data_IF_437322404904
#
_entry.id   IF_437322404904
#
_cell.length_a   1.000
_cell.length_b   1.000
_cell.length_c   1.000
_cell.angle_alpha   90.00
_cell.angle_beta   90.00
_cell.angle_gamma   90.00
#
_symmetry.space_group_name_H-M   'P 1'
#
loop_
_entity.id
_entity.type
_entity.pdbx_description
1 polymer ?
#
# COMPACT_ATOMS: atom_id res chain seq x y z
N UNK A 1 26.93 21.22 8.65
CA UNK A 1 26.27 20.22 9.74
C UNK A 1 25.09 19.17 9.13
N UNK A 2 25.44 18.11 7.95
CA UNK A 2 24.28 17.11 8.21
C UNK A 2 24.29 15.61 7.12
N UNK A 3 24.21 15.20 8.61
CA UNK A 3 24.46 13.69 8.78
C UNK A 3 24.51 12.96 10.16
N UNK A 4 24.57 13.64 11.03
CA UNK A 4 23.97 13.55 12.71
C UNK A 4 22.39 13.14 12.67
N UNK A 5 21.68 11.85 12.63
CA UNK A 5 20.43 11.48 12.90
C UNK A 5 20.18 12.37 14.90
N UNK A 6 21.38 12.55 15.41
CA UNK A 6 21.04 13.04 16.68
C UNK A 6 20.87 14.25 17.37
N UNK A 7 20.61 15.11 15.88
CA UNK A 7 20.09 16.48 16.81
C UNK A 7 18.47 16.59 16.46
N UNK A 8 17.47 16.63 17.63
CA UNK A 8 16.09 17.24 17.40
C UNK A 8 15.58 18.39 17.03
N UNK A 9 16.39 19.20 15.90
CA UNK A 9 16.15 20.15 15.39
C UNK A 9 15.31 20.11 13.97
N UNK A 10 13.85 20.85 14.03
CA UNK A 10 13.11 21.00 12.54
C UNK A 10 14.18 21.08 11.64
N UNK A 11 15.30 21.79 11.58
CA UNK A 11 16.28 22.30 10.74
C UNK A 11 17.28 21.54 10.48
N UNK A 12 17.45 20.12 11.16
CA UNK A 12 18.03 18.95 10.80
C UNK A 12 17.47 18.04 9.97
N UNK A 13 16.16 17.92 10.25
CA UNK A 13 15.00 17.13 9.22
C UNK A 13 14.79 18.19 7.91
N UNK A 14 14.57 19.37 7.84
CA UNK A 14 14.55 19.99 6.45
C UNK A 14 15.93 19.63 5.51
N UNK A 15 17.35 19.87 6.47
CA UNK A 15 17.99 19.41 5.97
C UNK A 15 18.39 18.64 5.07
N UNK A 16 17.67 17.41 6.14
CA UNK A 16 18.14 15.89 5.28
C UNK A 16 16.98 15.93 4.16
N UNK A 17 15.82 16.23 4.57
CA UNK A 17 14.66 16.20 2.91
C UNK A 17 15.25 17.04 2.00
N UNK A 18 16.05 18.20 1.90
CA UNK A 18 16.58 19.24 0.83
C UNK A 18 17.63 18.46 0.37
N UNK A 19 18.89 17.75 0.66
CA UNK A 19 19.97 16.78 0.97
C UNK A 19 19.29 15.52 -0.05
N UNK A 20 18.04 14.99 0.30
CA UNK A 20 17.91 13.61 -0.45
C UNK A 20 17.32 13.76 -1.76
N UNK A 21 16.53 15.67 -1.99
CA UNK A 21 16.35 15.42 -3.69
C UNK A 21 17.68 16.39 -4.01
N UNK A 22 18.03 16.98 -3.35
CA UNK A 22 19.29 18.29 -4.04
C UNK A 22 20.49 17.21 -4.37
N UNK A 23 21.12 16.74 -3.42
CA UNK A 23 22.55 16.15 -3.37
C UNK A 23 22.39 14.84 -2.70
N UNK A 24 21.78 13.97 -3.14
CA UNK A 24 21.35 12.79 -2.63
C UNK A 24 23.01 11.47 -1.95
N UNK A 25 23.87 11.74 -3.27
CA UNK A 25 25.00 11.10 -2.47
C UNK A 25 25.77 11.51 -1.56
N UNK A 26 26.03 12.96 -1.29
CA UNK A 26 26.78 13.56 -0.35
C UNK A 26 25.64 13.42 1.15
N UNK A 27 23.89 13.46 1.12
CA UNK A 27 23.82 12.91 1.94
C UNK A 27 23.83 11.66 2.57
N UNK A 28 24.16 10.46 1.83
CA UNK A 28 24.00 9.52 2.65
C UNK A 28 25.19 8.62 2.89
N UNK A 29 26.62 9.82 2.45
CA UNK A 29 27.90 9.33 2.27
C UNK A 29 28.20 10.42 3.56
N UNK A 30 27.55 11.57 4.07
CA UNK A 30 28.10 11.59 5.35
C UNK A 30 27.19 10.58 6.84
N UNK A 31 26.23 9.51 6.04
CA UNK A 31 25.40 9.28 7.21
C UNK A 31 25.91 8.42 8.04
N UNK A 32 26.12 8.63 9.61
CA UNK A 32 26.31 8.02 10.81
C UNK A 32 26.34 6.81 10.55
N UNK A 33 26.93 5.74 10.71
CA UNK A 33 27.03 4.39 10.65
C UNK A 33 26.99 3.62 12.26
N UNK A 34 27.29 4.42 12.88
CA UNK A 34 27.06 4.19 14.52
C UNK A 34 26.33 4.43 15.28
N UNK A 35 25.50 5.84 15.01
CA UNK A 35 24.88 6.29 16.07
C UNK A 35 24.01 4.89 16.70
N UNK A 36 23.64 5.38 17.92
CA UNK A 36 22.32 4.90 18.59
C UNK A 36 20.73 4.82 17.60
N UNK A 37 19.97 3.44 18.36
CA UNK A 37 18.69 3.61 17.37
C UNK A 37 17.98 4.65 17.46
N UNK A 38 17.96 5.25 18.94
CA UNK A 38 16.62 6.19 19.02
C UNK A 38 16.44 7.37 18.35
N UNK A 39 17.53 8.25 17.73
CA UNK A 39 17.36 9.20 17.06
C UNK A 39 16.57 8.61 15.39
N UNK A 40 17.27 7.49 14.96
CA UNK A 40 16.65 7.10 13.91
C UNK A 40 15.09 6.67 13.62
N UNK A 41 14.92 5.86 14.77
CA UNK A 41 13.09 5.65 14.78
C UNK A 41 12.62 6.82 14.80
N UNK A 42 12.86 7.62 16.15
CA UNK A 42 12.11 8.96 16.07
C UNK A 42 11.72 9.75 14.58
N UNK A 43 13.23 10.01 14.03
CA UNK A 43 13.04 10.50 12.77
C UNK A 43 12.03 9.82 11.55
N UNK A 44 12.16 8.79 11.53
CA UNK A 44 11.65 7.63 10.74
C UNK A 44 9.79 7.73 11.06
N UNK A 45 9.67 7.80 12.69
CA UNK A 45 8.21 8.03 13.27
C UNK A 45 7.30 9.46 12.60
N UNK A 46 8.64 10.62 12.93
CA UNK A 46 7.83 11.80 12.61
C UNK A 46 7.64 12.20 10.87
N UNK A 47 8.10 11.33 10.29
CA UNK A 47 7.80 11.54 8.81
C UNK A 47 6.49 10.44 8.52
N UNK A 48 6.78 9.12 8.93
CA UNK A 48 5.38 8.61 9.18
C UNK A 48 4.32 9.45 9.31
N UNK A 49 4.17 9.77 10.45
CA UNK A 49 2.92 10.54 11.24
C UNK A 49 2.78 11.76 10.30
N UNK A 50 3.67 12.64 9.67
CA UNK A 50 2.90 13.58 8.93
C UNK A 50 2.96 12.53 7.56
N UNK A 51 3.36 11.77 6.94
CA UNK A 51 2.55 11.04 5.71
C UNK A 51 1.03 10.58 5.93
N UNK A 52 0.90 10.03 6.94
CA UNK A 52 -0.23 9.41 7.58
C UNK A 52 -1.50 10.43 7.95
N UNK A 53 -1.39 11.55 8.36
CA UNK A 53 -1.62 12.76 8.75
C UNK A 53 -2.28 13.20 7.46
N UNK A 54 -1.24 13.46 6.55
CA UNK A 54 -1.72 13.99 5.40
C UNK A 54 -2.26 12.71 4.03
N UNK A 55 -2.35 11.95 4.05
CA UNK A 55 -2.75 10.78 3.12
C UNK A 55 -4.25 10.96 3.76
N UNK A 56 -4.79 10.89 5.45
CA UNK A 56 -6.35 10.91 5.87
C UNK A 56 -6.86 12.08 5.09
N UNK A 57 -6.11 13.28 5.63
CA UNK A 57 -6.54 14.32 5.17
C UNK A 57 -7.00 14.25 3.37
N UNK A 58 -6.06 14.11 2.72
CA UNK A 58 -6.44 13.74 1.52
C UNK A 58 -7.38 12.97 0.78
N UNK A 59 -7.58 11.77 1.49
CA UNK A 59 -8.65 10.63 1.46
C UNK A 59 -10.13 11.73 1.63
N UNK A 60 -10.13 12.10 1.89
CA UNK A 60 -11.63 12.93 1.88
C UNK A 60 -11.83 13.89 0.86
N UNK A 61 -11.24 13.96 0.06
CA UNK A 61 -10.70 14.67 -1.81
C UNK A 61 -10.73 13.29 -2.59
N UNK A 62 -10.19 12.68 -1.87
CA UNK A 62 -9.79 11.10 -2.89
C UNK A 62 -9.91 10.09 -2.25
N UNK A 63 -11.13 9.57 -2.19
CA UNK A 63 -11.10 8.14 -1.16
C UNK A 63 -10.71 7.36 -1.31
N UNK A 64 -9.89 6.91 -2.87
CA UNK A 64 -8.84 5.56 -3.33
C UNK A 64 -7.78 5.75 -2.39
N UNK A 65 -7.03 6.83 -1.92
CA UNK A 65 -5.61 7.11 -1.29
C UNK A 65 -5.99 6.09 -0.40
N UNK A 66 -6.71 6.25 0.82
CA UNK A 66 -7.47 5.35 1.87
C UNK A 66 -8.83 4.97 1.70
N UNK A 67 -9.21 3.78 1.24
CA UNK A 67 -9.97 2.99 0.80
C UNK A 67 -10.78 2.67 1.91
N UNK A 68 -11.15 3.58 3.41
CA UNK A 68 -11.63 3.09 4.61
C UNK A 68 -12.45 4.30 5.13
N UNK A 69 -13.71 3.66 5.67
CA UNK A 69 -14.90 4.36 6.21
C UNK A 69 -14.13 5.51 7.39
N UNK A 70 -15.17 6.61 7.45
CA UNK A 70 -14.98 7.38 8.61
C UNK A 70 -14.16 6.99 9.64
N UNK A 71 -14.90 6.24 10.19
CA UNK A 71 -14.14 5.45 11.45
C UNK A 71 -12.73 4.88 11.41
N UNK A 72 -12.43 3.92 10.17
CA UNK A 72 -11.48 3.27 9.74
C UNK A 72 -10.16 4.47 9.66
N UNK A 73 -10.55 5.77 8.99
CA UNK A 73 -10.17 7.02 8.60
C UNK A 73 -9.41 7.18 10.10
N UNK A 74 -10.05 7.70 11.30
CA UNK A 74 -9.58 8.11 12.82
C UNK A 74 -8.84 6.70 13.30
N UNK A 75 -9.35 5.57 13.16
CA UNK A 75 -8.39 4.21 13.91
C UNK A 75 -6.86 4.22 13.32
N UNK A 76 -6.64 4.69 11.64
CA UNK A 76 -5.49 4.61 11.07
C UNK A 76 -4.45 5.44 11.20
N UNK A 77 -4.91 6.54 11.91
CA UNK A 77 -4.37 7.97 12.89
C UNK A 77 -3.28 7.33 14.33
N UNK A 78 -3.89 6.38 14.52
CA UNK A 78 -3.38 5.96 15.95
C UNK A 78 -2.66 3.90 15.59
N UNK A 79 -3.29 3.53 14.61
CA UNK A 79 -2.45 2.13 13.81
C UNK A 79 -1.84 2.46 12.59
N UNK A 80 -1.78 3.44 11.65
CA UNK A 80 -0.88 3.34 10.59
C UNK A 80 0.39 3.58 10.98
N UNK A 81 1.02 5.09 12.02
CA UNK A 81 2.53 4.79 12.80
C UNK A 81 2.96 3.52 13.25
N UNK A 82 2.30 2.41 14.09
CA UNK A 82 2.77 1.32 14.52
C UNK A 82 2.66 0.59 12.92
N UNK A 83 2.11 0.13 12.19
CA UNK A 83 2.02 0.14 10.90
C UNK A 83 3.61 -0.02 10.06
N UNK A 84 3.32 1.40 10.52
CA UNK A 84 4.84 2.28 9.43
C UNK A 84 5.81 1.88 10.33
N UNK A 85 6.30 1.86 11.76
CA UNK A 85 7.39 1.53 12.48
C UNK A 85 7.64 -0.54 11.79
N UNK A 86 6.78 -0.82 12.41
CA UNK A 86 6.85 -2.36 11.57
C UNK A 86 7.19 -2.82 10.08
N UNK A 87 6.74 -2.23 9.51
CA UNK A 87 7.03 -1.78 8.04
C UNK A 87 8.16 -1.14 7.67
N UNK A 88 8.71 -0.16 8.74
CA UNK A 88 10.58 0.34 8.24
C UNK A 88 11.18 -0.90 8.92
N UNK A 89 11.05 -2.06 9.63
CA UNK A 89 11.89 -2.55 10.53
C UNK A 89 11.96 -4.13 9.32
N UNK A 90 10.82 -4.42 8.95
CA UNK A 90 10.92 -5.37 7.98
C UNK A 90 11.44 -4.73 6.20
N UNK A 91 11.18 -4.06 5.96
CA UNK A 91 11.71 -3.19 4.93
C UNK A 91 13.61 -3.29 4.85
N UNK A 92 13.64 -2.78 5.92
CA UNK A 92 15.09 -2.92 6.32
C UNK A 92 15.64 -4.25 6.50
N UNK A 93 15.03 -5.32 6.79
CA UNK A 93 15.36 -6.36 6.90
C UNK A 93 15.60 -7.21 5.77
N UNK A 94 14.81 -6.79 4.89
CA UNK A 94 14.43 -7.63 3.55
C UNK A 94 15.64 -6.64 2.68
N UNK A 95 15.74 -5.29 2.46
CA UNK A 95 17.32 -4.48 2.14
C UNK A 95 18.49 -4.99 3.00
N UNK A 96 18.68 -4.89 3.71
CA UNK A 96 19.65 -6.02 4.83
C UNK A 96 20.14 -7.08 3.77
N UNK A 97 19.28 -8.24 3.98
CA UNK A 97 19.66 -9.26 3.00
C UNK A 97 20.03 -8.78 1.83
N UNK A 98 19.08 -8.43 1.17
CA UNK A 98 19.48 -8.24 -0.69
C UNK A 98 20.96 -6.83 -0.73
N UNK A 99 21.21 -6.32 0.26
CA UNK A 99 22.64 -5.55 0.00
C UNK A 99 23.79 -6.78 0.66
N UNK A 100 23.85 -7.72 1.78
CA UNK A 100 24.64 -8.39 2.21
C UNK A 100 24.42 -9.54 0.85
N UNK A 101 23.63 -10.09 -0.18
CA UNK A 101 23.64 -11.21 -0.89
C UNK A 101 24.40 -9.81 -2.33
N UNK A 102 24.57 -8.90 -2.23
CA UNK A 102 25.27 -7.94 -3.22
C UNK A 102 26.87 -7.58 -3.10
N UNK A 103 27.27 -8.18 -1.67
CA UNK A 103 28.63 -7.77 -0.82
C UNK A 103 28.69 -7.14 0.19
N UNK A 104 27.74 -6.49 0.56
CA UNK A 104 27.80 -5.47 1.32
C UNK A 104 28.64 -6.37 3.04
N UNK A 105 29.44 -5.48 3.62
CA UNK A 105 29.70 -5.59 4.53
C UNK A 105 29.39 -5.03 6.25
N UNK A 106 28.46 -4.59 5.88
CA UNK A 106 27.57 -3.60 6.96
C UNK A 106 26.57 -4.74 7.47
N UNK A 107 25.72 -4.15 8.94
CA UNK A 107 25.26 -4.57 10.08
C UNK A 107 23.84 -3.95 9.42
N UNK A 108 22.64 -4.91 9.77
CA UNK A 108 21.66 -4.76 10.14
C UNK A 108 21.11 -3.07 10.21
N UNK A 109 21.79 -2.51 11.51
CA UNK A 109 21.79 -1.28 11.94
C UNK A 109 22.05 -0.04 10.75
N UNK A 110 22.79 -0.23 10.12
CA UNK A 110 23.11 0.71 8.69
C UNK A 110 22.58 0.71 7.70
N UNK A 111 21.30 -0.71 7.28
CA UNK A 111 20.25 -0.30 6.35
C UNK A 111 19.35 -0.11 7.04
N UNK A 112 18.46 -0.11 8.36
CA UNK A 112 17.92 0.29 9.15
C UNK A 112 17.53 2.04 8.83
N UNK A 113 18.83 2.74 9.16
CA UNK A 113 19.54 4.26 8.98
C UNK A 113 19.25 4.54 7.39
N UNK A 114 19.48 3.57 6.68
CA UNK A 114 19.31 3.98 5.51
C UNK A 114 17.92 4.32 4.96
N UNK A 115 17.35 3.14 5.28
CA UNK A 115 15.73 3.24 5.30
C UNK A 115 14.90 4.29 5.67
N UNK A 116 15.36 4.84 7.02
CA UNK A 116 14.54 5.61 8.36
C UNK A 116 14.89 6.93 7.50
N UNK A 117 15.84 7.35 6.66
CA UNK A 117 16.09 8.67 5.65
C UNK A 117 15.61 8.22 4.05
N UNK A 118 15.03 7.39 3.85
CA UNK A 118 13.92 7.36 2.82
C UNK A 118 12.32 7.50 3.16
N UNK A 119 12.25 7.33 4.66
CA UNK A 119 10.78 7.77 5.00
C UNK A 119 9.92 9.35 4.38
N UNK A 120 10.70 10.26 4.47
CA UNK A 120 10.28 11.41 3.93
C UNK A 120 9.55 11.24 2.40
N UNK A 121 10.31 10.40 1.46
CA UNK A 121 9.46 10.17 0.36
C UNK A 121 8.03 9.14 0.71
N UNK A 122 7.82 9.03 1.43
CA UNK A 122 6.52 8.81 2.21
C UNK A 122 5.40 10.14 1.68
N UNK A 123 5.79 11.30 2.60
CA UNK A 123 4.92 12.54 2.32
C UNK A 123 5.04 12.78 1.04
N UNK A 124 5.73 12.68 -0.01
CA UNK A 124 6.28 12.59 -1.19
C UNK A 124 4.59 11.82 -2.13
N UNK A 125 5.14 10.43 -1.86
CA UNK A 125 3.98 9.43 -1.82
C UNK A 125 2.23 9.91 -1.45
N UNK A 126 2.47 10.39 -0.59
CA UNK A 126 1.32 11.01 -0.18
C UNK A 126 0.38 12.05 -0.81
N UNK A 127 1.67 13.19 -0.88
CA UNK A 127 0.74 14.31 -2.24
C UNK A 127 0.93 13.73 -3.72
N UNK A 128 2.15 13.14 -4.46
CA UNK A 128 1.83 12.28 -5.56
C UNK A 128 0.70 11.76 -5.76
N UNK A 129 -0.08 11.02 -4.41
CA UNK A 129 -0.84 9.93 -4.67
C UNK A 129 -2.12 10.72 -5.40
N UNK A 130 -2.58 11.64 -5.38
CA UNK A 130 -3.44 12.34 -5.70
C UNK A 130 -3.54 12.39 -7.19
N UNK A 131 -2.62 12.62 -8.00
CA UNK A 131 -2.54 12.39 -9.53
C UNK A 131 -2.46 10.94 -9.48
N UNK A 132 -3.62 10.92 -10.52
CA UNK A 132 -3.26 8.78 -11.16
C UNK A 132 -2.08 9.16 -12.01
N UNK A 133 -1.06 7.81 -11.75
CA UNK A 133 0.34 7.71 -12.45
C UNK A 133 1.66 8.60 -11.84
N UNK A 134 1.14 9.61 -11.00
CA UNK A 134 2.35 10.63 -10.87
C UNK A 134 3.37 10.05 -9.76
N UNK A 135 2.73 8.77 -8.60
CA UNK A 135 3.50 7.96 -7.97
C UNK A 135 4.31 7.18 -8.28
N UNK A 136 4.00 6.74 -9.70
CA UNK A 136 5.21 6.31 -10.51
C UNK A 136 6.53 6.96 -10.41
N UNK A 137 6.39 8.23 -10.23
CA UNK A 137 7.64 9.10 -10.60
C UNK A 137 8.42 8.45 -8.58
N UNK A 138 7.70 9.01 -7.69
CA UNK A 138 8.48 8.84 -6.44
C UNK A 138 9.04 6.55 -6.35
N UNK A 139 7.70 5.82 -7.23
CA UNK A 139 8.98 4.73 -7.20
C UNK A 139 10.01 4.68 -8.12
N UNK A 140 10.34 5.42 -8.96
CA UNK A 140 11.79 5.77 -9.77
C UNK A 140 12.45 6.75 -9.17
N UNK A 141 12.43 7.34 -8.36
CA UNK A 141 13.31 8.28 -7.67
C UNK A 141 13.63 7.16 -6.23
N UNK A 142 12.83 6.40 -5.58
CA UNK A 142 13.45 5.15 -4.44
C UNK A 142 14.34 4.35 -5.38
N UNK A 143 13.64 4.16 -6.66
CA UNK A 143 14.91 3.01 -6.90
C UNK A 143 16.77 3.74 -6.85
N UNK A 144 16.17 4.92 -7.86
CA UNK A 144 17.72 5.80 -8.13
C UNK A 144 18.47 5.76 -6.60
N UNK A 145 17.24 6.25 -5.32
CA UNK A 145 18.09 6.40 -4.38
C UNK A 145 18.74 4.97 -3.79
N UNK A 146 18.06 3.91 -3.66
CA UNK A 146 18.50 2.84 -3.17
C UNK A 146 19.93 2.34 -4.30
N UNK A 147 19.88 2.96 -5.39
CA UNK A 147 21.34 2.89 -6.04
C UNK A 147 22.43 3.41 -5.35
N UNK A 148 21.85 4.89 -5.32
CA UNK A 148 22.99 5.55 -4.33
C UNK A 148 23.59 5.48 -3.31
N UNK A 149 22.36 4.63 -2.32
CA UNK A 149 22.75 4.10 -0.90
C UNK A 149 23.75 2.87 -0.87
N UNK A 150 23.40 1.92 -2.40
CA UNK A 150 24.40 0.93 -2.23
C UNK A 150 25.74 1.47 -2.25
N UNK A 151 25.78 2.60 -3.58
CA UNK A 151 27.37 2.72 -3.73
C UNK A 151 27.99 3.68 -2.78
N UNK A 152 27.39 4.52 -1.84
CA UNK A 152 27.61 5.39 -1.27
C UNK A 152 28.11 4.96 0.22
N UNK A 153 27.43 3.99 0.75
CA UNK A 153 27.13 3.43 2.02
C UNK A 153 27.41 1.57 1.91
N UNK A 154 27.16 0.93 0.90
CA UNK A 154 27.47 -0.20 0.97
C UNK A 154 29.01 -0.49 0.10
N UNK A 155 28.99 0.19 -0.62
CA UNK A 155 30.50 0.35 -1.20
C UNK A 155 30.57 -0.40 -2.20
N UNK A 156 29.30 -0.70 -2.75
CA UNK A 156 28.68 -1.84 -4.19
C UNK A 156 29.21 -1.03 -5.08
N UNK A 157 29.67 -2.20 -6.23
CA UNK A 157 30.06 -1.52 -7.86
C UNK A 157 29.07 -1.06 -8.00
N UNK A 158 28.80 0.18 -9.05
CA UNK A 158 27.91 1.03 -9.46
C UNK A 158 27.22 -0.19 -10.33
N UNK A 159 27.87 -1.17 -11.11
CA UNK A 159 26.87 -1.58 -12.50
C UNK A 159 26.41 -2.88 -11.61
N UNK A 160 26.90 -3.44 -10.44
CA UNK A 160 25.78 -4.53 -9.77
C UNK A 160 24.62 -3.72 -9.18
N UNK A 161 25.03 -2.18 -8.39
CA UNK A 161 23.59 -2.08 -7.54
C UNK A 161 22.64 -1.52 -8.73
N UNK A 162 22.56 -0.93 -10.19
CA UNK A 162 22.21 -0.50 -11.48
C UNK A 162 21.11 -1.86 -11.75
N UNK A 163 22.18 -3.02 -11.98
CA UNK A 163 21.77 -4.08 -12.60
C UNK A 163 20.62 -4.24 -11.19
N UNK A 164 20.63 -4.70 -10.38
CA UNK A 164 19.27 -5.30 -9.27
C UNK A 164 18.46 -4.49 -9.18
N UNK A 165 18.89 -2.95 -8.92
CA UNK A 165 18.05 -2.16 -8.37
C UNK A 165 16.52 -1.56 -10.10
N UNK A 166 17.51 -1.79 -11.12
CA UNK A 166 16.74 -1.86 -12.37
C UNK A 166 15.69 -2.93 -12.80
N UNK A 167 16.57 -4.16 -12.10
CA UNK A 167 15.53 -5.27 -12.38
C UNK A 167 14.57 -5.26 -11.42
N UNK A 168 14.50 -5.26 -10.38
CA UNK A 168 13.46 -4.90 -9.41
C UNK A 168 12.62 -4.04 -9.80
N UNK A 169 12.72 -2.57 -10.46
CA UNK A 169 12.08 -1.48 -10.43
C UNK A 169 11.13 -2.17 -11.95
N UNK A 170 11.53 -2.69 -12.94
CA UNK A 170 11.26 -3.45 -13.80
C UNK A 170 10.33 -4.70 -13.64
N UNK A 171 10.60 -5.11 -12.58
CA UNK A 171 9.43 -6.42 -12.02
C UNK A 171 8.04 -5.81 -11.47
N UNK A 172 8.51 -4.94 -11.11
CA UNK A 172 7.18 -4.01 -9.84
C UNK A 172 6.70 -3.04 -10.91
N UNK A 173 7.25 -2.62 -12.04
CA UNK A 173 6.27 -1.88 -12.88
C UNK A 173 5.77 -3.14 -13.60
N UNK A 174 6.09 -3.71 -13.95
CA UNK A 174 4.90 -5.09 -14.76
C UNK A 174 4.03 -5.62 -14.05
N UNK A 175 4.65 -5.98 -13.01
CA UNK A 175 3.62 -6.47 -11.37
C UNK A 175 2.26 -4.72 -11.55
N UNK A 176 2.62 -3.84 -11.65
CA UNK A 176 1.51 -2.75 -11.90
C UNK A 176 0.84 -2.81 -13.19
N UNK A 177 1.56 -3.12 -14.19
CA UNK A 177 0.77 -3.40 -15.38
C UNK A 177 -0.24 -3.71 -15.13
N UNK A 178 0.28 -5.45 -15.15
CA UNK A 178 -0.83 -6.61 -14.94
C UNK A 178 -1.88 -6.77 -14.06
N UNK A 179 -1.22 -5.56 -13.13
CA UNK A 179 -2.34 -6.14 -11.55
C UNK A 179 -3.41 -4.95 -12.70
N UNK A 180 -3.84 -3.79 -13.30
CA UNK A 180 -4.09 -2.68 -13.98
C UNK A 180 -4.87 -3.37 -14.70
N UNK A 181 -4.15 -4.35 -15.78
CA UNK A 181 -4.92 -5.22 -16.70
C UNK A 181 -6.12 -5.86 -16.06
N UNK A 182 -5.52 -6.81 -15.75
CA UNK A 182 -6.49 -7.81 -14.66
C UNK A 182 -7.34 -7.03 -13.65
N UNK A 183 -7.36 -6.11 -12.80
CA UNK A 183 -8.40 -5.21 -12.38
C UNK A 183 -9.80 -4.42 -13.73
N UNK A 184 -9.13 -4.27 -14.84
CA UNK A 184 -10.12 -3.88 -15.77
C UNK A 184 -10.56 -5.15 -16.59
N UNK A 185 -9.77 -6.60 -16.70
CA UNK A 185 -10.64 -7.68 -17.24
C UNK A 185 -11.34 -8.04 -16.09
N UNK A 186 -11.75 -8.06 -14.54
CA UNK A 186 -12.42 -8.46 -14.16
C UNK A 186 -14.08 -7.66 -14.22
N UNK A 187 -13.72 -6.46 -14.58
CA UNK A 187 -15.00 -5.38 -14.77
C UNK A 187 -15.92 -5.39 -16.14
N UNK A 188 -15.19 -6.46 -16.47
CA UNK A 188 -16.04 -6.46 -17.93
C UNK A 188 -17.88 -7.00 -17.64
N UNK A 189 -18.52 -6.91 -19.22
CA UNK A 189 -19.79 -6.90 -18.48
C UNK A 189 -20.41 -8.88 -18.04
N UNK A 190 -19.78 -9.76 -18.41
CA UNK A 190 -20.16 -11.03 -18.14
C UNK A 190 -20.44 -11.10 -16.25
N UNK A 191 -20.03 -10.54 -15.37
CA UNK A 191 -20.29 -10.26 -14.00
C UNK A 191 -21.48 -9.91 -13.97
N UNK A 192 -22.34 -9.02 -14.73
CA UNK A 192 -23.38 -8.34 -14.56
C UNK A 192 -24.78 -9.91 -15.54
N UNK A 193 -24.23 -10.68 -16.12
CA UNK A 193 -25.07 -11.35 -16.69
C UNK A 193 -25.16 -12.62 -15.99
N UNK A 194 -24.05 -12.69 -15.14
CA UNK A 194 -24.35 -14.01 -13.94
C UNK A 194 -24.99 -13.89 -13.03
N UNK A 195 -24.91 -12.25 -12.78
CA UNK A 195 -26.17 -12.11 -11.26
C UNK A 195 -27.60 -11.78 -11.71
N UNK A 196 -28.70 -13.11 -10.76
CA UNK A 196 -29.96 -12.83 -11.07
C UNK A 196 -30.57 -11.32 -10.83
N UNK A 197 -30.99 -10.57 -11.76
CA UNK A 197 -31.40 -9.57 -11.89
C UNK A 197 -30.22 -7.97 -12.38
N UNK A 198 -29.11 -8.60 -12.75
CA UNK A 198 -28.59 -7.20 -13.82
C UNK A 198 -29.03 -7.30 -14.86
N UNK A 199 -30.03 -5.90 -14.88
CA UNK A 199 -30.55 -4.90 -15.83
C UNK A 199 -29.20 -4.49 -16.56
N UNK A 200 -29.11 -4.15 -18.00
CA UNK A 200 -28.29 -3.71 -18.72
C UNK A 200 -28.95 -2.57 -18.99
N UNK A 201 -28.71 -1.33 -18.39
CA UNK A 201 -28.90 0.47 -18.81
C UNK A 201 -28.36 0.33 -20.19
N UNK A 202 -29.76 0.46 -20.96
CA UNK A 202 -29.61 0.35 -22.20
C UNK A 202 -29.88 -0.61 -23.42
N UNK A 203 -30.37 -1.61 -23.46
CA UNK A 203 -30.70 -2.57 -24.38
C UNK A 203 -32.41 -2.32 -24.30
N UNK A 204 -33.32 -2.40 -25.46
CA UNK A 204 -34.73 -2.27 -25.63
C UNK A 204 -35.27 -3.63 -24.55
N UNK A 205 -35.93 -2.89 -23.65
CA UNK A 205 -36.81 -4.05 -23.01
C UNK A 205 -37.78 -4.87 -24.13
N UNK A 206 -37.29 -6.37 -24.22
CA UNK A 206 -37.77 -7.48 -24.78
C UNK A 206 -39.25 -7.61 -23.75
N UNK A 207 -40.34 -7.30 -24.62
CA UNK A 207 -41.67 -8.05 -23.89
C UNK A 207 -41.46 -9.55 -23.29
N UNK A 208 -41.22 -9.86 -22.08
CA UNK A 208 -41.54 -11.16 -21.29
C UNK A 208 -40.11 -11.12 -20.43
N UNK A 209 -38.97 -10.39 -20.26
CA UNK A 209 -38.08 -10.17 -19.11
C UNK A 209 -38.30 -10.02 -18.63
N UNK A 210 -39.11 -10.95 -17.61
CA UNK A 210 -39.22 -10.66 -15.82
C UNK A 210 -40.48 -11.74 -15.10
N UNK A 211 -41.15 -12.38 -15.99
CA UNK A 211 -41.62 -13.99 -15.35
C UNK A 211 -40.25 -14.69 -15.56
N UNK A 212 -40.29 -15.69 -13.94
CA UNK A 212 -39.65 -16.58 -14.13
C UNK A 212 -40.28 -17.36 -14.68
N UNK A 213 -39.72 -18.89 -15.23
CA UNK A 213 -39.59 -19.70 -16.20
C UNK A 213 -40.99 -20.33 -14.72
N UNK A 214 -41.87 -20.77 -15.72
CA UNK A 214 -43.07 -21.88 -15.24
C UNK A 214 -42.56 -22.69 -14.20
N UNK A 215 -41.53 -23.46 -14.65
CA UNK A 215 -41.13 -24.50 -13.81
C UNK A 215 -40.58 -24.34 -12.77
N UNK A 216 -40.41 -23.28 -12.93
CA UNK A 216 -39.10 -22.59 -11.56
C UNK A 216 -39.84 -21.53 -10.19
N UNK A 217 -41.25 -21.55 -11.07
CA UNK A 217 -42.51 -20.81 -10.33
C UNK A 217 -43.28 -22.33 -9.20
N UNK A 218 -43.37 -23.28 -10.57
CA UNK A 218 -43.65 -24.63 -9.52
C UNK A 218 -43.11 -24.87 -8.42
N UNK A 219 -41.46 -25.02 -8.78
CA UNK A 219 -40.61 -25.54 -7.32
C UNK A 219 -40.30 -24.38 -6.51
N UNK A 220 -40.59 -23.28 -6.38
CA UNK A 220 -40.45 -22.45 -5.40
C UNK A 220 -41.90 -22.51 -4.70
N UNK A 221 -42.85 -22.58 -5.34
CA UNK A 221 -44.37 -22.40 -4.24
C UNK A 221 -44.32 -24.19 -3.56
N UNK A 222 -43.48 -25.03 -4.05
CA UNK A 222 -43.71 -26.62 -3.29
C UNK A 222 -42.54 -26.47 -2.56
N UNK A 223 -41.59 -25.32 -2.31
CA UNK A 223 -40.38 -25.37 -1.26
C UNK A 223 -41.26 -24.40 -0.63
N UNK A 224 -42.01 -23.60 -0.83
CA UNK A 224 -42.69 -22.43 0.57
C UNK A 224 -44.21 -23.38 1.26
N UNK A 225 -44.54 -24.24 0.51
CA UNK A 225 -45.62 -25.30 1.11
C UNK A 225 -44.94 -26.11 2.18
N UNK A 226 -44.08 -26.87 1.83
CA UNK A 226 -43.06 -27.68 2.57
C UNK A 226 -42.28 -26.70 3.79
N UNK A 227 -42.18 -25.25 3.35
CA UNK A 227 -41.55 -24.88 4.80
C UNK A 227 -42.71 -24.27 5.37
N UNK A 228 -43.53 -23.71 4.85
CA UNK A 228 -45.00 -23.57 6.04
C UNK A 228 -45.28 -24.75 6.87
N UNK A 229 -45.45 -25.68 6.23
CA UNK A 229 -45.87 -27.14 6.78
C UNK A 229 -44.93 -27.48 8.36
N UNK A 230 -43.41 -27.45 7.69
CA UNK A 230 -42.89 -27.76 8.72
C UNK A 230 -42.21 -26.21 10.11
N UNK A 231 -42.90 -25.08 9.59
CA UNK A 231 -43.00 -24.79 10.67
C UNK A 231 -44.17 -24.83 11.59
N UNK A 232 -45.48 -25.26 11.04
CA UNK A 232 -46.44 -25.44 11.88
C UNK A 232 -46.70 -26.64 13.00
N UNK A 233 -45.98 -27.65 11.85
CA UNK A 233 -45.33 -28.91 12.89
C UNK A 233 -44.61 -28.44 13.88
N UNK A 234 -43.24 -27.46 13.84
CA UNK A 234 -42.84 -26.93 14.98
C UNK A 234 -43.88 -26.24 15.75
N UNK A 235 -44.62 -25.56 15.14
CA UNK A 235 -45.36 -24.87 16.55
C UNK A 235 -46.41 -25.50 17.37
N UNK A 236 -46.78 -26.53 16.27
CA UNK A 236 -47.90 -27.84 16.99
C UNK A 236 -46.63 -28.38 18.38
N UNK A 237 -45.81 -29.03 18.09
CA UNK A 237 -44.70 -29.39 19.09
C UNK A 237 -44.32 -28.63 20.23
N UNK A 238 -44.39 -27.44 19.54
CA UNK A 238 -44.18 -26.44 21.19
C UNK A 238 -45.53 -25.92 22.25
N UNK A 239 -46.14 -26.17 21.63
CA UNK A 239 -48.00 -26.15 22.16
C UNK A 239 -48.40 -27.43 23.41
N UNK A 240 -47.76 -28.34 23.02
CA UNK A 240 -47.91 -29.53 23.59
C UNK A 240 -46.77 -30.31 25.08
N UNK A 241 -45.68 -29.24 25.35
CA UNK A 241 -44.82 -28.97 26.30
C UNK A 241 -45.40 -27.89 27.45
#
# INVERSE_FOLDING_TARGET
>A
MIGEMGGFSGAHYLGNLVGLFRTPRELFRRMDRTSSWGPVVVYAIVWQVLSIVLTVLLSFVQPRLLPLGLTGKFVWLFVGPLVGLAGLLIISAVLFFLWHVMGSPHRYGVALRAVALLTPLEVLRAVLGVVPFLHVVVLVLTAYLLVVISVEIHGIKPRVAWTVWSTLLGLFLLIGVLASLAARARSTPWEKLGQPGGTIEGTPRLEGQGMMPPDLQKQMEAELKKHQENLKEMQKGRAGQ
#
